data_IF_247032396290
#
_entry.id   IF_247032396290
#
_cell.length_a   1.000
_cell.length_b   1.000
_cell.length_c   1.000
_cell.angle_alpha   90.00
_cell.angle_beta   90.00
_cell.angle_gamma   90.00
#
_symmetry.space_group_name_H-M   'P 1'
#
loop_
_entity.id
_entity.type
_entity.pdbx_description
1 polymer ?
#
# COMPACT_ATOMS: atom_id res chain seq x y z
N UNK A 1 -37.89 21.98 31.24
CA UNK A 1 -37.83 20.90 30.51
C UNK A 1 -36.84 20.49 29.09
N UNK A 2 -35.75 20.79 29.03
CA UNK A 2 -35.04 20.63 27.80
C UNK A 2 -34.91 19.51 27.20
N UNK A 3 -35.83 19.46 26.11
CA UNK A 3 -35.05 18.15 24.82
C UNK A 3 -33.94 18.04 25.12
N UNK A 4 -33.65 16.68 24.65
CA UNK A 4 -32.25 16.52 24.55
C UNK A 4 -31.60 16.86 23.08
N UNK A 5 -30.77 17.51 22.71
CA UNK A 5 -30.67 17.87 21.54
C UNK A 5 -30.13 16.71 20.78
N UNK A 6 -30.72 16.16 20.03
CA UNK A 6 -30.65 15.21 18.69
C UNK A 6 -28.80 15.22 18.09
N UNK A 7 -28.32 14.30 18.68
CA UNK A 7 -27.10 14.69 17.74
C UNK A 7 -27.09 13.82 16.79
N UNK A 8 -28.10 14.23 15.69
CA UNK A 8 -28.04 13.66 14.31
C UNK A 8 -26.49 13.69 13.81
N UNK A 9 -25.76 12.53 13.95
CA UNK A 9 -25.06 11.70 13.15
C UNK A 9 -25.00 12.80 11.73
N UNK A 10 -24.10 13.29 11.43
CA UNK A 10 -23.96 13.76 9.81
C UNK A 10 -24.27 12.92 9.22
N UNK A 11 -25.00 12.42 8.43
CA UNK A 11 -25.69 11.31 7.93
C UNK A 11 -25.50 11.88 6.14
N UNK A 12 -24.59 11.74 5.69
CA UNK A 12 -24.81 12.33 3.93
C UNK A 12 -25.12 11.60 2.98
N UNK A 13 -26.34 11.72 2.42
CA UNK A 13 -26.66 10.65 1.57
C UNK A 13 -26.20 10.21 0.27
N UNK A 14 -25.73 11.52 -0.05
CA UNK A 14 -25.07 11.63 -1.57
C UNK A 14 -23.73 11.21 -1.32
N UNK A 15 -22.63 11.98 -0.61
CA UNK A 15 -21.53 10.81 -0.23
C UNK A 15 -21.64 9.27 -0.16
N UNK A 16 -22.89 8.73 0.91
CA UNK A 16 -23.07 6.98 0.75
C UNK A 16 -23.08 6.35 -0.67
N UNK A 17 -24.34 7.36 -1.47
CA UNK A 17 -24.10 6.72 -2.51
C UNK A 17 -22.92 6.62 -3.53
N UNK A 18 -22.33 7.77 -3.00
CA UNK A 18 -20.76 7.78 -4.26
C UNK A 18 -20.28 6.46 -3.60
N UNK A 19 -19.89 6.03 -2.30
CA UNK A 19 -18.93 5.18 -1.42
C UNK A 19 -19.33 4.13 -1.52
N UNK A 20 -20.89 3.83 -1.99
CA UNK A 20 -21.65 2.27 -2.60
C UNK A 20 -20.97 2.25 -3.79
N UNK A 21 -20.68 2.90 -4.60
CA UNK A 21 -20.14 3.27 -6.31
C UNK A 21 -18.77 2.32 -5.74
N UNK A 22 -17.90 2.13 -4.76
CA UNK A 22 -16.70 1.62 -4.78
C UNK A 22 -16.88 1.00 -4.16
N UNK A 23 -17.55 -0.49 -3.87
CA UNK A 23 -17.62 -1.75 -3.40
C UNK A 23 -17.42 -2.74 -5.01
N UNK A 24 -16.58 -3.75 -4.55
CA UNK A 24 -16.63 -5.05 -5.07
C UNK A 24 -15.00 -4.57 -5.53
N UNK A 25 -14.92 -5.54 -7.00
CA UNK A 25 -13.24 -6.09 -7.23
C UNK A 25 -12.89 -4.74 -7.67
N UNK A 26 -13.02 -3.73 -7.83
CA UNK A 26 -12.64 -2.32 -8.34
C UNK A 26 -10.94 -2.54 -9.63
N UNK A 27 -11.50 -3.05 -10.59
CA UNK A 27 -10.29 -3.32 -11.24
C UNK A 27 -9.28 -2.31 -11.76
N UNK A 28 -9.75 -1.17 -11.59
CA UNK A 28 -9.14 0.26 -12.10
C UNK A 28 -7.98 0.58 -11.12
N UNK A 29 -8.69 0.20 -9.91
CA UNK A 29 -8.22 0.72 -8.69
C UNK A 29 -7.03 -0.52 -8.37
N UNK A 30 -6.99 -1.60 -8.92
CA UNK A 30 -6.06 -2.83 -8.35
C UNK A 30 -4.72 -2.30 -10.10
N UNK A 31 -5.45 -2.03 -10.86
CA UNK A 31 -3.73 -1.57 -12.07
C UNK A 31 -3.76 -0.05 -11.62
N UNK A 32 -4.14 0.60 -11.00
CA UNK A 32 -3.82 2.06 -10.57
C UNK A 32 -2.55 1.90 -9.61
N UNK A 33 -2.75 0.83 -8.70
CA UNK A 33 -2.37 0.30 -7.70
C UNK A 33 -1.01 -0.26 -7.84
N UNK A 34 -0.93 -1.30 -9.35
CA UNK A 34 0.38 -1.57 -9.40
C UNK A 34 0.96 -0.67 -10.81
N UNK A 35 0.75 0.05 -11.44
CA UNK A 35 1.27 1.10 -12.28
C UNK A 35 1.95 1.76 -10.92
N UNK A 36 1.22 2.49 -10.30
CA UNK A 36 1.75 3.13 -9.43
C UNK A 36 3.32 2.67 -8.38
N UNK A 37 3.06 1.49 -8.15
CA UNK A 37 4.17 0.56 -7.60
C UNK A 37 5.76 0.57 -8.51
N UNK A 38 5.00 0.33 -10.18
CA UNK A 38 6.25 -0.04 -10.68
C UNK A 38 6.63 1.53 -10.66
N UNK A 39 5.47 2.40 -11.06
CA UNK A 39 6.37 4.39 -11.27
C UNK A 39 7.40 4.33 -9.93
N UNK A 40 6.75 4.32 -8.67
CA UNK A 40 7.58 4.93 -7.60
C UNK A 40 8.93 3.58 -7.48
N UNK A 41 8.84 2.74 -7.57
CA UNK A 41 9.64 2.12 -7.90
C UNK A 41 10.97 2.06 -8.79
N UNK A 42 10.37 1.98 -10.70
CA UNK A 42 11.38 2.05 -11.65
C UNK A 42 11.79 3.24 -12.09
N UNK A 43 10.64 4.46 -12.23
CA UNK A 43 10.10 5.37 -11.98
C UNK A 43 11.95 6.38 -12.46
N UNK A 44 12.25 6.68 -10.99
CA UNK A 44 13.26 7.23 -10.60
C UNK A 44 14.74 6.76 -10.53
N UNK A 45 14.86 5.34 -10.79
CA UNK A 45 16.02 4.58 -11.58
C UNK A 45 16.18 4.91 -13.24
N UNK A 46 15.11 4.92 -14.16
CA UNK A 46 15.54 5.51 -15.29
C UNK A 46 15.21 6.95 -15.74
N UNK A 47 14.71 7.65 -14.45
CA UNK A 47 15.45 9.25 -14.99
C UNK A 47 16.28 9.48 -14.35
N UNK A 48 17.27 8.83 -14.04
CA UNK A 48 18.81 8.88 -12.90
C UNK A 48 18.34 9.92 -11.89
N UNK A 49 17.11 9.72 -11.09
CA UNK A 49 17.38 10.86 -10.25
C UNK A 49 18.24 10.37 -8.82
N UNK A 50 18.60 10.94 -7.91
CA UNK A 50 19.10 10.72 -6.60
C UNK A 50 18.32 10.49 -5.81
N UNK A 51 18.84 10.18 -4.25
CA UNK A 51 18.27 9.32 -3.43
C UNK A 51 17.37 10.64 -2.69
N UNK A 52 18.49 12.03 -2.68
CA UNK A 52 17.96 13.06 -2.31
C UNK A 52 16.62 13.85 -3.33
N UNK A 53 16.85 13.86 -4.48
CA UNK A 53 15.48 14.02 -5.01
C UNK A 53 14.28 13.70 -5.03
N UNK A 54 14.19 11.66 -5.17
CA UNK A 54 13.62 10.94 -4.13
C UNK A 54 12.91 11.45 -2.99
N UNK A 55 13.32 11.41 -1.87
CA UNK A 55 12.81 11.95 -1.21
C UNK A 55 12.12 13.31 -0.75
N UNK A 56 12.81 14.57 -1.32
CA UNK A 56 12.23 15.72 -1.84
C UNK A 56 10.82 15.45 -2.50
N UNK A 57 10.64 15.20 -3.67
CA UNK A 57 9.04 14.45 -4.32
C UNK A 57 8.18 13.87 -3.86
N UNK A 58 8.90 12.83 -2.91
CA UNK A 58 7.93 11.96 -2.43
C UNK A 58 7.53 12.93 -0.50
N UNK A 59 8.17 13.64 -0.18
CA UNK A 59 8.13 14.29 1.04
C UNK A 59 6.73 15.68 0.67
N UNK A 60 7.44 16.18 -0.65
CA UNK A 60 6.17 17.44 -1.13
C UNK A 60 5.07 16.82 -1.40
N UNK A 61 4.78 15.41 -1.99
CA UNK A 61 3.67 14.94 -2.49
C UNK A 61 2.71 14.23 -1.75
N UNK A 62 3.57 13.30 -0.87
CA UNK A 62 3.03 13.33 0.96
C UNK A 62 2.34 14.84 1.50
N UNK A 63 3.00 15.80 1.58
CA UNK A 63 2.32 16.61 2.17
C UNK A 63 1.32 17.09 1.33
N UNK A 64 1.39 17.52 -0.15
CA UNK A 64 -0.05 17.61 -0.36
C UNK A 64 -1.00 16.72 -0.16
N UNK A 65 -0.44 15.56 -0.43
CA UNK A 65 -1.50 14.61 0.15
C UNK A 65 -2.41 14.47 1.40
N UNK A 66 -1.76 14.87 2.07
CA UNK A 66 -1.74 15.00 3.57
C UNK A 66 -3.33 16.41 4.03
N UNK A 67 -2.00 17.37 3.23
CA UNK A 67 -3.19 18.50 2.99
C UNK A 67 -4.93 18.79 2.90
N UNK A 68 -4.98 17.44 1.35
CA UNK A 68 -6.04 17.31 0.44
C UNK A 68 -6.64 16.27 1.27
N UNK A 69 -6.22 15.90 2.25
CA UNK A 69 -6.66 14.49 3.16
C UNK A 69 -7.83 15.17 3.74
N UNK A 70 -6.91 16.13 4.77
CA UNK A 70 -7.40 17.08 6.28
C UNK A 70 -8.72 17.45 5.40
N UNK A 71 -8.07 18.16 4.28
CA UNK A 71 -9.58 19.20 3.72
C UNK A 71 -10.81 18.79 3.67
N UNK A 72 -10.76 17.74 2.81
CA UNK A 72 -11.77 16.25 2.45
C UNK A 72 -12.65 16.14 3.70
N UNK A 73 -12.00 15.96 4.39
CA UNK A 73 -12.39 14.97 5.48
C UNK A 73 -13.12 15.79 6.94
N UNK A 74 -12.92 17.57 6.52
CA UNK A 74 -13.07 18.60 6.98
C UNK A 74 -14.58 18.94 6.62
N UNK A 75 -14.30 18.75 4.95
CA UNK A 75 -15.31 19.83 4.18
C UNK A 75 -16.41 18.72 3.52
N UNK A 76 -17.18 17.89 4.23
CA UNK A 76 -18.04 17.36 3.48
C UNK A 76 -18.48 17.73 1.47
N UNK A 77 -18.33 18.65 1.54
CA UNK A 77 -18.26 19.31 -0.08
C UNK A 77 -17.28 18.54 -1.16
N UNK A 78 -16.27 19.28 -0.25
CA UNK A 78 -14.59 18.69 -1.08
C UNK A 78 -14.41 16.59 -0.96
N UNK A 79 -15.05 16.27 0.23
CA UNK A 79 -15.15 14.30 0.29
C UNK A 79 -15.96 13.79 -0.93
N UNK A 80 -17.22 14.43 -0.62
CA UNK A 80 -18.10 13.84 -1.94
C UNK A 80 -17.09 14.91 -3.95
N UNK A 81 -16.57 15.83 -3.59
CA UNK A 81 -15.93 16.08 -4.84
C UNK A 81 -15.06 15.00 -5.65
N UNK A 82 -14.14 14.47 -4.17
CA UNK A 82 -13.29 13.32 -4.28
C UNK A 82 -13.61 12.40 -4.39
N UNK A 83 -15.14 11.03 -3.89
CA UNK A 83 -15.36 10.82 -4.47
C UNK A 83 -16.09 10.67 -5.44
N UNK A 84 -16.67 11.37 -6.41
CA UNK A 84 -17.26 12.02 -7.83
C UNK A 84 -16.03 11.70 -8.77
N UNK A 85 -14.65 12.25 -8.65
CA UNK A 85 -13.62 12.24 -9.15
C UNK A 85 -12.99 11.45 -9.26
N UNK A 86 -11.89 10.46 -8.12
CA UNK A 86 -11.95 9.52 -8.15
C UNK A 86 -12.61 8.11 -7.66
N UNK A 87 -13.97 8.20 -7.71
CA UNK A 87 -14.29 6.92 -7.11
C UNK A 87 -14.14 5.48 -7.68
N UNK A 88 -13.45 5.16 -8.75
CA UNK A 88 -13.30 3.92 -9.38
C UNK A 88 -11.79 3.63 -9.04
N UNK A 89 -11.43 4.44 -8.20
CA UNK A 89 -9.60 4.38 -7.53
C UNK A 89 -10.03 4.24 -6.22
N UNK A 90 -10.63 4.83 -5.47
CA UNK A 90 -10.96 5.09 -4.10
C UNK A 90 -11.69 3.45 -3.46
N UNK A 91 -11.66 3.72 -2.29
CA UNK A 91 -12.44 2.61 -1.41
C UNK A 91 -13.56 3.03 -0.68
N UNK A 92 -14.24 2.30 0.15
CA UNK A 92 -15.28 2.79 0.96
C UNK A 92 -14.69 3.08 2.62
N UNK A 93 -13.01 3.26 2.74
CA UNK A 93 -12.42 3.32 4.02
C UNK A 93 -12.11 4.21 3.77
N UNK A 94 -12.17 4.98 2.45
CA UNK A 94 -11.66 6.34 2.50
C UNK A 94 -12.33 7.56 2.68
N UNK A 95 -13.84 7.73 2.66
CA UNK A 95 -14.47 8.20 3.33
C UNK A 95 -14.84 8.89 4.44
N UNK A 96 -13.68 7.84 5.36
CA UNK A 96 -13.76 8.51 6.97
C UNK A 96 -11.95 8.62 7.18
N UNK A 97 -11.09 7.62 6.01
CA UNK A 97 -10.11 7.89 6.68
C UNK A 97 -9.08 8.53 5.12
N UNK A 98 -7.94 8.29 5.70
CA UNK A 98 -7.00 8.88 4.74
C UNK A 98 -6.84 7.88 3.17
N UNK A 99 -6.55 9.00 2.29
CA UNK A 99 -6.66 7.99 0.68
C UNK A 99 -5.13 6.92 0.56
N UNK A 100 -6.15 6.08 0.24
CA UNK A 100 -4.90 4.99 0.13
C UNK A 100 -3.40 5.10 -0.84
N UNK A 101 -3.21 6.22 -1.17
CA UNK A 101 -2.72 6.95 -2.32
C UNK A 101 -1.17 7.36 -0.80
N UNK A 102 -2.19 8.32 -0.43
CA UNK A 102 -1.32 9.05 0.93
C UNK A 102 -0.37 7.70 1.75
N UNK A 103 -1.29 7.00 2.27
CA UNK A 103 -0.55 5.48 2.67
C UNK A 103 0.75 5.07 1.91
N UNK A 104 -0.09 5.08 0.36
CA UNK A 104 1.34 4.31 -0.52
C UNK A 104 2.69 5.26 -0.24
N UNK A 105 2.51 6.43 -0.87
CA UNK A 105 3.45 7.56 -0.90
C UNK A 105 4.07 7.34 0.64
N UNK A 106 3.57 7.47 1.52
CA UNK A 106 4.15 7.43 3.36
C UNK A 106 5.09 5.99 3.20
N UNK A 107 4.48 4.93 3.24
CA UNK A 107 5.43 4.01 2.71
C UNK A 107 6.46 3.93 1.70
N UNK A 108 6.83 4.33 0.33
CA UNK A 108 7.25 4.36 -0.29
C UNK A 108 8.46 5.59 0.26
N UNK A 109 8.09 6.28 0.55
CA UNK A 109 9.15 7.50 1.42
C UNK A 109 10.27 7.05 2.40
N UNK A 110 8.92 6.10 3.31
CA UNK A 110 10.20 5.43 4.51
C UNK A 110 11.07 4.19 3.41
N UNK A 111 10.39 3.94 2.49
CA UNK A 111 11.36 2.67 1.88
C UNK A 111 13.06 3.30 1.68
N UNK A 112 12.77 3.96 0.56
CA UNK A 112 13.93 5.05 0.48
C UNK A 112 14.43 5.90 1.70
N UNK A 113 13.92 6.33 2.01
CA UNK A 113 14.58 7.00 3.63
C UNK A 113 15.89 6.05 4.40
N UNK A 114 14.98 4.71 4.51
CA UNK A 114 15.31 4.18 5.28
C UNK A 114 16.34 2.32 4.74
N UNK A 115 15.80 2.76 3.84
CA UNK A 115 16.69 1.01 3.29
C UNK A 115 17.66 1.34 2.18
N UNK A 116 18.89 0.30 1.67
CA UNK A 116 19.52 0.78 0.86
C UNK A 116 18.68 0.42 -0.73
N UNK A 117 18.96 1.39 -1.83
CA UNK A 117 17.77 1.73 -2.70
C UNK A 117 17.49 0.41 -3.36
N UNK A 118 18.05 -0.49 -3.97
CA UNK A 118 17.22 -1.45 -4.24
C UNK A 118 16.56 -2.63 -3.38
N UNK A 119 16.86 -2.42 -1.95
CA UNK A 119 15.90 -2.82 -0.75
C UNK A 119 14.58 -2.15 -1.23
N UNK A 120 14.83 -0.97 -1.44
CA UNK A 120 13.40 0.22 -0.96
C UNK A 120 12.77 -0.04 -2.50
N UNK A 121 13.44 -0.11 -4.10
CA UNK A 121 12.61 -0.80 -4.81
C UNK A 121 12.17 -1.91 -5.10
N UNK A 122 12.81 -2.94 -4.44
CA UNK A 122 12.43 -4.24 -4.41
C UNK A 122 10.78 -4.43 -3.41
N UNK A 123 10.71 -3.59 -2.11
CA UNK A 123 9.69 -3.70 -1.64
C UNK A 123 8.34 -3.14 -2.18
N UNK A 124 8.35 -1.67 -2.32
CA UNK A 124 7.73 -1.40 -3.60
C UNK A 124 7.35 -2.00 -4.10
N UNK A 125 8.26 -3.00 -5.15
CA UNK A 125 7.49 -3.42 -6.44
C UNK A 125 6.78 -4.66 -5.42
N UNK A 126 6.91 -5.20 -4.51
CA UNK A 126 6.02 -6.46 -3.78
C UNK A 126 5.13 -5.67 -3.40
N UNK A 127 4.52 -4.58 -2.78
CA UNK A 127 3.24 -3.47 -2.88
C UNK A 127 2.85 -3.50 -3.74
N UNK A 128 3.18 -3.05 -5.08
CA UNK A 128 2.63 -2.35 -6.42
C UNK A 128 2.25 -4.12 -6.89
N UNK A 129 2.71 -5.06 -7.00
CA UNK A 129 2.69 -5.94 -7.79
C UNK A 129 2.06 -7.06 -7.18
N UNK A 130 2.09 -7.64 -5.44
CA UNK A 130 1.66 -8.72 -5.04
C UNK A 130 0.41 -8.55 -4.51
N UNK A 131 0.13 -7.16 -3.76
CA UNK A 131 -0.79 -6.87 -3.06
C UNK A 131 -2.21 -7.02 -4.05
N UNK A 132 -2.61 -6.42 -5.20
CA UNK A 132 -3.23 -6.37 -6.00
C UNK A 132 -3.55 -7.76 -6.99
N UNK A 133 -2.37 -8.50 -7.40
CA UNK A 133 -2.55 -9.62 -7.45
C UNK A 133 -3.46 -11.01 -6.29
N UNK A 134 -3.28 -11.12 -5.17
CA UNK A 134 -3.37 -10.77 -4.19
C UNK A 134 -5.18 -10.68 -3.87
N UNK A 135 -5.38 -9.45 -3.86
CA UNK A 135 -6.84 -9.02 -3.95
C UNK A 135 -7.78 -9.54 -5.07
N UNK A 136 -7.31 -9.47 -6.51
CA UNK A 136 -7.55 -10.10 -7.52
C UNK A 136 -8.24 -11.78 -7.28
N UNK A 137 -6.94 -12.50 -6.91
CA UNK A 137 -7.11 -13.90 -6.43
C UNK A 137 -8.46 -14.56 -5.40
N UNK A 138 -8.42 -13.62 -4.13
CA UNK A 138 -8.69 -13.51 -3.33
C UNK A 138 -10.44 -13.78 -3.49
N UNK A 139 -10.47 -12.42 -4.24
CA UNK A 139 -12.01 -12.13 -4.74
C UNK A 139 -12.81 -12.70 -5.55
N UNK A 140 -12.39 -13.39 -6.64
CA UNK A 140 -12.13 -14.52 -7.27
C UNK A 140 -12.49 -15.91 -7.02
N UNK A 141 -11.55 -16.43 -6.71
CA UNK A 141 -11.50 -17.99 -6.24
C UNK A 141 -11.14 -17.88 -4.80
N UNK A 142 -11.43 -16.99 -3.79
CA UNK A 142 -10.96 -17.15 -2.18
C UNK A 142 -12.25 -18.06 -1.94
N UNK A 143 -11.71 -19.03 -1.13
CA UNK A 143 -12.98 -20.29 -0.49
C UNK A 143 -12.51 -20.23 0.48
N UNK A 144 -11.49 -19.73 1.40
CA UNK A 144 -10.90 -20.48 2.51
C UNK A 144 -11.04 -18.91 3.43
N UNK A 145 -11.64 -18.54 4.18
CA UNK A 145 -10.89 -17.67 5.10
C UNK A 145 -9.93 -17.34 5.91
N UNK A 146 -9.04 -16.83 5.81
CA UNK A 146 -7.38 -16.48 6.39
C UNK A 146 -7.29 -14.82 6.95
N UNK A 147 -7.75 -14.78 8.18
CA UNK A 147 -7.72 -13.13 8.74
C UNK A 147 -8.19 -12.28 7.64
N UNK A 148 -7.76 -11.07 7.49
CA UNK A 148 -8.96 -10.61 6.97
C UNK A 148 -8.86 -10.92 4.85
N UNK A 149 -7.96 -11.66 4.88
CA UNK A 149 -8.44 -12.62 3.51
C UNK A 149 -8.45 -13.93 3.33
N UNK A 150 -8.39 -14.42 2.04
CA UNK A 150 -8.26 -15.82 1.68
C UNK A 150 -6.83 -16.31 1.80
N UNK A 151 -6.70 -17.52 2.36
CA UNK A 151 -5.89 -18.70 1.89
C UNK A 151 -4.69 -18.65 0.35
N UNK A 152 -6.03 -18.54 -0.64
CA UNK A 152 -5.64 -18.72 -1.86
C UNK A 152 -5.33 -17.10 -2.47
N UNK A 153 -5.55 -16.02 -1.83
CA UNK A 153 -5.52 -14.55 -2.02
C UNK A 153 -3.35 -14.52 -1.62
N UNK A 154 -3.83 -14.84 0.02
CA UNK A 154 -2.23 -15.06 0.68
C UNK A 154 -1.37 -15.74 -0.31
N UNK A 155 -1.79 -16.84 -0.70
CA UNK A 155 -0.58 -17.95 -1.51
C UNK A 155 -0.19 -17.13 -2.56
N UNK A 156 -1.49 -16.21 -3.45
CA UNK A 156 -0.89 -15.83 -4.25
C UNK A 156 0.07 -14.10 -4.01
N UNK A 157 -0.27 -13.92 -3.05
CA UNK A 157 0.34 -12.68 -2.49
C UNK A 157 2.41 -13.20 -2.63
N UNK A 158 2.34 -14.17 -1.38
CA UNK A 158 3.54 -15.08 -1.46
C UNK A 158 4.07 -15.32 -2.52
N UNK A 159 3.74 -16.12 -3.33
CA UNK A 159 4.53 -16.62 -4.85
C UNK A 159 4.43 -14.69 -5.45
N UNK A 160 4.26 -14.39 -5.58
CA UNK A 160 4.22 -13.16 -6.53
C UNK A 160 5.38 -12.14 -5.74
N UNK A 161 5.31 -12.14 -4.90
CA UNK A 161 6.14 -11.22 -3.92
C UNK A 161 7.67 -12.19 -4.08
N UNK A 162 7.52 -13.14 -4.07
CA UNK A 162 8.93 -14.22 -4.11
C UNK A 162 9.49 -13.98 -5.41
N UNK A 163 8.43 -14.36 -6.15
CA UNK A 163 8.72 -14.04 -8.10
C UNK A 163 9.52 -12.39 -8.31
N UNK A 164 8.82 -11.68 -7.41
CA UNK A 164 9.19 -10.48 -7.48
C UNK A 164 11.23 -10.01 -6.99
N UNK A 165 11.15 -10.93 -6.13
CA UNK A 165 12.69 -10.63 -5.21
C UNK A 165 13.54 -11.01 -5.36
N UNK A 166 13.43 -12.55 -6.17
CA UNK A 166 14.12 -13.45 -6.59
C UNK A 166 15.45 -12.65 -7.22
N UNK A 167 14.90 -12.24 -8.27
CA UNK A 167 15.96 -11.47 -8.89
C UNK A 167 17.02 -10.68 -8.48
N UNK A 168 16.57 -9.67 -7.49
CA UNK A 168 17.37 -8.97 -6.59
C UNK A 168 18.10 -9.60 -5.72
N UNK A 169 17.86 -10.66 -4.96
CA UNK A 169 18.02 -11.18 -3.39
C UNK A 169 18.59 -12.58 -3.63
N UNK A 170 18.03 -13.22 -4.66
CA UNK A 170 17.73 -14.80 -4.23
C UNK A 170 17.10 -15.84 -3.76
N UNK A 171 16.99 -16.98 -3.46
CA UNK A 171 15.44 -18.04 -3.29
C UNK A 171 15.67 -17.42 -1.73
N UNK A 172 16.78 -17.51 -0.56
CA UNK A 172 16.35 -17.94 0.55
C UNK A 172 16.07 -16.43 1.47
N UNK A 173 16.32 -15.25 1.15
CA UNK A 173 15.84 -14.13 1.49
C UNK A 173 14.22 -13.48 1.09
N UNK A 174 14.10 -14.11 -0.23
CA UNK A 174 12.62 -13.59 -1.48
C UNK A 174 12.24 -14.43 -0.57
N UNK A 175 11.89 -15.94 -0.41
CA UNK A 175 11.66 -16.72 0.66
C UNK A 175 10.83 -16.28 1.83
N UNK A 176 11.85 -15.91 2.39
CA UNK A 176 11.74 -15.31 4.14
C UNK A 176 10.42 -14.02 3.73
N UNK A 177 11.18 -13.21 3.15
CA UNK A 177 10.71 -11.67 3.08
C UNK A 177 9.28 -11.94 2.46
N UNK A 178 9.06 -12.46 1.55
CA UNK A 178 7.72 -12.58 1.09
C UNK A 178 6.62 -13.30 1.68
N UNK A 179 7.06 -14.54 2.76
CA UNK A 179 6.67 -14.90 3.75
C UNK A 179 6.52 -14.09 4.63
N UNK A 180 7.07 -13.34 5.57
CA UNK A 180 6.61 -12.26 6.27
C UNK A 180 5.60 -11.25 6.05
N UNK A 181 5.87 -10.64 4.64
CA UNK A 181 5.19 -10.24 3.68
C UNK A 181 3.69 -10.29 3.95
N UNK A 182 3.50 -11.78 3.33
CA UNK A 182 2.10 -12.38 2.98
C UNK A 182 1.28 -12.49 4.72
N UNK A 183 2.31 -12.82 5.40
CA UNK A 183 1.68 -12.67 6.88
C UNK A 183 0.91 -11.53 7.47
N UNK A 184 1.81 -10.77 6.84
CA UNK A 184 1.53 -9.12 7.91
C UNK A 184 0.30 -8.32 6.76
N UNK A 185 0.06 -8.55 5.75
CA UNK A 185 -1.05 -8.57 5.05
C UNK A 185 -2.31 -9.54 5.57
N UNK A 186 -2.38 -10.39 6.29
CA UNK A 186 -3.75 -11.38 6.61
C UNK A 186 -4.05 -10.43 8.04
N UNK A 187 -3.04 -9.62 8.75
CA UNK A 187 -3.43 -9.71 9.83
C UNK A 187 -4.03 -8.57 10.40
N UNK A 188 -5.34 -8.26 10.90
CA UNK A 188 -6.06 -6.99 11.10
C UNK A 188 -5.18 -5.89 11.76
N UNK A 189 -4.77 -5.11 11.42
CA UNK A 189 -3.70 -3.82 11.82
C UNK A 189 -4.69 -2.53 11.99
N UNK A 190 -3.78 -1.65 12.85
CA UNK A 190 -4.73 -0.27 13.14
C UNK A 190 -4.11 0.81 11.97
N UNK A 191 -3.21 0.55 11.00
CA UNK A 191 -2.40 0.73 9.95
C UNK A 191 -2.94 0.19 8.76
N UNK A 192 -2.87 1.13 7.63
CA UNK A 192 -2.68 0.81 6.01
C UNK A 192 -1.98 -0.62 5.55
N UNK A 193 -1.85 -1.28 4.97
CA UNK A 193 -1.17 -2.02 4.04
C UNK A 193 -0.39 -1.83 3.30
N UNK A 194 -1.00 -0.23 2.73
CA UNK A 194 0.00 0.32 1.43
C UNK A 194 1.43 0.82 2.23
N UNK A 195 1.43 0.96 3.79
CA UNK A 195 2.58 1.67 4.81
C UNK A 195 3.65 0.03 4.89
N UNK A 196 2.48 -0.73 5.82
CA UNK A 196 3.30 -2.13 6.43
C UNK A 196 3.84 -2.85 5.46
N UNK A 197 3.33 -3.04 4.18
CA UNK A 197 4.09 -3.82 3.32
C UNK A 197 5.87 -3.56 2.67
N UNK A 198 5.57 -2.51 2.13
CA UNK A 198 6.78 -2.02 1.64
C UNK A 198 8.10 -1.98 2.97
N UNK A 199 7.84 -1.39 4.72
CA UNK A 199 9.00 -1.14 5.53
C UNK A 199 8.68 -2.28 6.04
N UNK A 200 8.18 -3.43 6.01
CA UNK A 200 8.37 -4.71 7.01
C UNK A 200 9.37 -5.62 5.75
N UNK A 201 8.60 -5.68 4.46
CA UNK A 201 9.77 -6.27 2.90
C UNK A 201 11.02 -6.10 3.44
N UNK A 202 10.81 -4.22 3.39
CA UNK A 202 12.45 -3.43 3.58
C UNK A 202 13.32 -3.92 4.85
N UNK A 203 12.34 -4.17 5.99
CA UNK A 203 13.35 -4.25 7.14
C UNK A 203 13.73 -6.33 6.98
N UNK A 204 13.07 -7.26 6.05
CA UNK A 204 13.55 -8.38 6.20
C UNK A 204 14.54 -8.20 5.44
N UNK A 205 14.22 -7.65 4.11
CA UNK A 205 15.48 -8.33 2.78
C UNK A 205 16.24 -7.33 3.65
N UNK A 206 16.68 -6.28 4.38
CA UNK A 206 17.99 -5.31 5.02
C UNK A 206 18.85 -6.03 5.96
N UNK A 207 17.96 -6.82 6.76
CA UNK A 207 18.55 -7.61 7.87
C UNK A 207 19.42 -8.72 7.38
N UNK A 208 18.90 -9.29 6.07
CA UNK A 208 19.31 -10.89 5.99
C UNK A 208 20.50 -10.49 4.39
N UNK A 209 20.04 -9.50 4.07
CA UNK A 209 21.48 -9.46 3.23
C UNK A 209 22.34 -8.73 4.02
N UNK A 210 22.36 -7.79 5.09
CA UNK A 210 23.24 -7.24 5.95
C UNK A 210 24.32 -8.71 6.53
N UNK A 211 23.49 -9.99 6.79
CA UNK A 211 24.03 -11.04 7.15
C UNK A 211 25.03 -12.19 6.60
N UNK A 212 24.32 -12.30 4.85
CA UNK A 212 25.03 -12.86 4.00
C UNK A 212 26.33 -11.81 3.79
N UNK A 213 26.70 -10.88 3.33
CA UNK A 213 27.88 -9.88 3.19
C UNK A 213 29.12 -10.18 4.62
N UNK A 214 28.43 -10.35 5.89
CA UNK A 214 29.05 -10.20 6.87
C UNK A 214 29.59 -11.96 7.17
N UNK A 215 28.63 -12.96 6.08
CA UNK A 215 29.40 -14.50 6.22
C UNK A 215 30.25 -14.48 4.75
N UNK A 216 30.19 -13.86 4.20
CA UNK A 216 31.68 -13.80 2.92
C UNK A 216 32.90 -13.01 3.50
N UNK A 217 33.48 -12.74 3.91
CA UNK A 217 34.33 -12.39 5.05
C UNK A 217 35.52 -13.54 5.03
N UNK A 218 36.21 -14.31 4.56
CA UNK A 218 37.15 -15.48 4.91
C UNK A 218 38.15 -14.82 5.79
N UNK A 219 38.16 -15.17 6.83
CA UNK A 219 39.48 -14.90 7.49
C UNK A 219 40.96 -15.05 6.85
#
# INVERSE_FOLDING_TARGET
MNAPTDIRSDHDPALDALVARTEGLQPWRRVFHAGNGVLLALGPVLVGWSRELILVVLSGALLAQLLLDVARLRAGALNRLFFKLFGRLASPREASGMASSTWYTLGALIAYAVYPRDVAIAAILVLGLADPAAGVVGRIWGRRPLGKGTVEGTTTFWLVATLVLVPFFGWPPALLAAGVAAVSEIVPGLVDDNLVIPVITGAVLWLTSAQTSASSFPF
#
